data_IF_222628258762
#
_entry.id   IF_222628258762
#
_cell.length_a   1.000
_cell.length_b   1.000
_cell.length_c   1.000
_cell.angle_alpha   90.00
_cell.angle_beta   90.00
_cell.angle_gamma   90.00
#
_symmetry.space_group_name_H-M   'P 1'
#
loop_
_entity.id
_entity.type
_entity.pdbx_description
1 polymer ?
#
# COMPACT_ATOMS: atom_id res chain seq x y z
N UNK A 1 -11.66 10.69 -6.39
CA UNK A 1 -10.32 10.65 -6.17
C UNK A 1 -10.15 11.02 -8.19
N UNK A 2 -9.02 11.97 -7.65
CA UNK A 2 -8.58 12.38 -9.06
C UNK A 2 -6.92 11.87 -9.62
N UNK A 3 -6.42 11.01 -8.96
CA UNK A 3 -4.62 10.80 -9.37
C UNK A 3 -4.93 9.59 -9.53
N UNK A 4 -3.79 8.95 -10.56
CA UNK A 4 -3.96 7.46 -10.89
C UNK A 4 -2.40 7.08 -10.49
N UNK A 5 -1.76 5.78 -9.45
CA UNK A 5 -0.63 5.51 -9.12
C UNK A 5 0.31 5.58 -10.38
N UNK A 6 1.35 5.67 -9.52
CA UNK A 6 2.69 5.66 -10.37
C UNK A 6 3.06 4.39 -10.72
N UNK A 7 3.76 4.49 -11.53
CA UNK A 7 4.40 3.02 -11.71
C UNK A 7 5.02 2.39 -11.04
N UNK A 8 6.02 2.75 -10.19
CA UNK A 8 7.22 1.81 -8.86
C UNK A 8 5.65 2.18 -7.73
N UNK A 9 4.49 2.77 -7.71
CA UNK A 9 3.01 1.82 -6.70
C UNK A 9 2.42 0.99 -7.49
N UNK A 10 2.43 0.83 -8.81
CA UNK A 10 1.67 -0.46 -9.61
C UNK A 10 2.61 -1.46 -9.59
N UNK A 11 3.66 -1.66 -9.88
CA UNK A 11 4.57 -2.45 -9.55
C UNK A 11 4.46 -3.17 -8.37
N UNK A 12 4.80 -1.91 -7.40
CA UNK A 12 4.82 -2.67 -5.52
C UNK A 12 3.84 -3.47 -5.73
N UNK A 13 2.58 -3.23 -6.28
CA UNK A 13 1.01 -3.65 -5.52
C UNK A 13 0.93 -5.02 -6.47
N UNK A 14 1.45 -5.01 -7.54
CA UNK A 14 1.71 -6.36 -8.79
C UNK A 14 2.28 -7.48 -8.02
N UNK A 15 3.37 -7.14 -7.71
CA UNK A 15 4.73 -7.93 -7.14
C UNK A 15 4.18 -8.41 -5.38
N UNK A 16 3.37 -7.45 -5.05
CA UNK A 16 2.61 -7.80 -3.55
C UNK A 16 1.25 -9.00 -4.02
N UNK A 17 0.67 -8.97 -5.13
CA UNK A 17 -0.36 -10.25 -5.10
C UNK A 17 -0.01 -11.00 -5.81
N UNK A 18 1.51 -11.21 -6.50
CA UNK A 18 1.88 -12.37 -6.42
C UNK A 18 2.67 -13.03 -5.41
N UNK A 19 2.48 -12.87 -4.71
CA UNK A 19 3.03 -13.03 -3.23
C UNK A 19 4.51 -12.83 -2.98
N UNK A 20 5.30 -11.95 -3.61
CA UNK A 20 6.43 -11.99 -3.17
C UNK A 20 7.18 -10.87 -2.39
N UNK A 21 7.97 -10.76 -1.40
CA UNK A 21 8.25 -9.62 -0.84
C UNK A 21 8.99 -8.55 -1.73
N UNK A 22 8.57 -7.38 -1.13
CA UNK A 22 8.67 -5.86 -2.13
C UNK A 22 9.59 -5.17 -0.73
N UNK A 23 10.13 -4.49 -1.62
CA UNK A 23 10.99 -3.45 -0.80
C UNK A 23 10.61 -2.47 -1.39
N UNK A 24 10.16 -0.84 -1.19
CA UNK A 24 9.57 0.03 -1.62
C UNK A 24 10.76 1.28 -1.06
N UNK A 25 11.94 1.73 -2.08
CA UNK A 25 12.35 2.94 -1.86
C UNK A 25 12.23 3.52 -2.52
N UNK A 26 11.88 5.18 -2.07
CA UNK A 26 11.76 6.15 -2.39
C UNK A 26 11.52 7.68 -1.55
N UNK A 27 12.32 8.68 -1.85
CA UNK A 27 11.66 9.98 -0.89
C UNK A 27 10.39 9.78 -0.17
N UNK A 28 10.71 10.88 0.93
CA UNK A 28 9.50 11.13 1.64
C UNK A 28 8.34 11.95 0.81
N UNK A 29 7.31 11.68 0.74
CA UNK A 29 6.04 12.31 0.22
C UNK A 29 5.61 11.49 -1.07
N UNK A 30 6.44 10.42 -1.74
CA UNK A 30 6.04 9.76 -2.44
C UNK A 30 4.84 8.77 -2.59
N UNK A 31 4.30 8.46 -1.29
CA UNK A 31 3.08 7.96 -1.20
C UNK A 31 3.34 6.46 -1.34
N UNK A 32 4.11 6.03 -0.01
CA UNK A 32 4.91 4.75 0.24
C UNK A 32 3.35 4.26 0.67
N UNK A 33 2.86 4.73 1.46
CA UNK A 33 1.30 4.03 1.96
C UNK A 33 0.32 3.66 1.08
N UNK A 34 0.32 4.60 0.10
CA UNK A 34 -0.84 3.76 -1.32
C UNK A 34 -0.36 2.27 -1.30
N UNK A 35 1.13 2.27 -1.87
CA UNK A 35 1.37 0.71 -1.96
C UNK A 35 0.72 -0.54 -1.18
N UNK A 36 0.14 -0.25 -0.27
CA UNK A 36 -0.23 -1.45 0.81
C UNK A 36 -1.95 -1.72 0.36
N UNK A 37 -2.38 -0.33 0.14
CA UNK A 37 -3.86 -0.05 -0.18
C UNK A 37 -4.42 -1.21 -1.66
N UNK A 38 -3.02 -0.57 -2.46
CA UNK A 38 -3.77 -0.95 -3.66
C UNK A 38 -3.57 -2.41 -4.05
N UNK A 39 -3.53 -3.56 -3.71
CA UNK A 39 -3.52 -4.69 -3.58
C UNK A 39 -4.93 -4.93 -2.96
N UNK A 40 -5.20 -4.37 -2.15
CA UNK A 40 -6.72 -5.12 -1.89
C UNK A 40 -7.83 -4.41 -2.69
N UNK A 41 -7.66 -3.36 -3.00
CA UNK A 41 -8.45 -3.09 -3.84
C UNK A 41 -8.40 -3.83 -5.16
N UNK A 42 -7.59 -4.52 -5.91
CA UNK A 42 -7.47 -6.05 -6.92
C UNK A 42 -7.69 -6.94 -6.57
N UNK A 43 -8.13 -7.31 -5.11
CA UNK A 43 -8.28 -9.22 -4.59
C UNK A 43 -9.34 -8.46 -3.54
N UNK A 44 -10.15 -9.19 -3.77
CA UNK A 44 -11.61 -9.47 -2.60
C UNK A 44 -11.36 -10.68 -1.60
N UNK A 45 -10.47 -11.60 -1.85
CA UNK A 45 -10.37 -12.83 -1.61
C UNK A 45 -9.15 -13.18 0.07
N UNK A 46 -8.81 -11.61 -0.08
CA UNK A 46 -7.45 -11.78 0.72
C UNK A 46 -7.26 -10.94 1.46
N UNK A 47 -6.42 -11.22 3.10
CA UNK A 47 -6.69 -10.43 4.41
C UNK A 47 -5.22 -9.73 4.06
N UNK A 48 -5.19 -8.66 4.22
CA UNK A 48 -4.13 -7.76 4.48
C UNK A 48 -3.91 -7.11 5.46
N UNK A 49 -2.70 -7.25 6.56
CA UNK A 49 -2.39 -6.55 7.81
C UNK A 49 -1.30 -5.56 7.52
N UNK A 50 -1.69 -4.63 8.00
CA UNK A 50 -0.83 -3.12 7.64
C UNK A 50 -0.20 -2.97 9.39
N UNK A 51 1.35 -3.55 9.54
CA UNK A 51 1.71 -2.79 11.05
C UNK A 51 2.10 -1.66 10.45
N UNK A 52 2.06 -0.94 11.56
CA UNK A 52 2.63 0.48 11.72
C UNK A 52 3.69 0.52 13.39
N UNK A 53 4.73 1.82 12.86
CA UNK A 53 5.43 2.23 14.09
C UNK A 53 4.58 2.81 15.31
N UNK A 54 3.86 3.68 14.68
CA UNK A 54 2.85 4.53 15.56
C UNK A 54 1.41 4.78 15.57
N UNK A 55 0.90 4.44 16.47
CA UNK A 55 -0.54 4.53 16.90
C UNK A 55 -1.10 5.21 16.24
N UNK A 56 -1.35 6.53 16.20
CA UNK A 56 -1.57 7.70 15.19
C UNK A 56 -1.87 7.04 13.65
N UNK A 57 -0.57 6.67 13.46
CA UNK A 57 -0.92 6.26 12.33
C UNK A 57 -2.17 5.22 11.81
N UNK A 58 -1.96 4.02 12.61
CA UNK A 58 -2.78 3.10 12.69
C UNK A 58 -3.87 3.70 12.47
N UNK A 59 -4.28 4.56 13.61
CA UNK A 59 -5.90 5.36 13.51
C UNK A 59 -6.32 5.85 12.40
N UNK A 60 -5.20 6.80 11.53
CA UNK A 60 -5.34 7.23 10.87
C UNK A 60 -5.71 6.18 9.74
N UNK A 61 -5.41 5.18 9.44
CA UNK A 61 -5.48 4.28 8.30
C UNK A 61 -6.40 3.13 8.77
N UNK A 62 -6.88 3.20 10.29
CA UNK A 62 -8.30 2.58 10.33
C UNK A 62 -9.38 3.47 9.95
N UNK A 63 -9.41 4.58 10.40
CA UNK A 63 -10.33 5.78 9.86
C UNK A 63 -10.67 6.10 8.62
N UNK A 64 -11.76 5.99 7.85
CA UNK A 64 -12.17 6.73 6.49
C UNK A 64 -12.21 7.57 6.24
#
# INVERSE_FOLDING_TARGET
>A
FGFHPCIPQLLSAWHQLQGKTVFMIAPTGFGKTLTFWIPLFASNDRILIIVTPLNILGDKNAQK
#
